data_IF_020444268083
#
_entry.id   IF_020444268083
#
_cell.length_a   1.000
_cell.length_b   1.000
_cell.length_c   1.000
_cell.angle_alpha   90.00
_cell.angle_beta   90.00
_cell.angle_gamma   90.00
#
_symmetry.space_group_name_H-M   'P 1'
#
loop_
_entity.id
_entity.type
_entity.pdbx_description
1 polymer ?
#
# COMPACT_ATOMS: atom_id res chain seq x y z
N UNK A 1 -0.57 28.80 14.96
CA UNK A 1 -0.84 27.99 13.59
C UNK A 1 -0.27 26.90 13.26
N UNK A 2 -0.76 25.49 13.84
CA UNK A 2 0.48 24.63 13.54
C UNK A 2 -0.75 23.30 13.90
N UNK A 3 -1.94 23.15 13.57
CA UNK A 3 -3.07 22.09 13.97
C UNK A 3 -3.40 21.14 12.82
N UNK A 4 -3.48 21.19 11.61
CA UNK A 4 -4.13 20.67 10.71
C UNK A 4 -3.46 19.70 9.68
N UNK A 5 -2.20 19.85 10.12
CA UNK A 5 -1.00 18.59 9.34
C UNK A 5 -0.99 17.11 10.10
N UNK A 6 -0.96 17.37 11.39
CA UNK A 6 -0.99 16.00 12.09
C UNK A 6 -2.49 15.22 12.24
N UNK A 7 -3.97 15.75 12.01
CA UNK A 7 -4.86 15.30 11.67
C UNK A 7 -4.85 13.99 10.59
N UNK A 8 -4.13 14.15 9.38
CA UNK A 8 -4.44 13.79 8.31
C UNK A 8 -3.55 12.59 8.42
N UNK A 9 -2.53 12.25 9.61
CA UNK A 9 -1.82 10.94 9.11
C UNK A 9 -2.69 9.61 9.80
N UNK A 10 -3.56 9.63 10.25
CA UNK A 10 -4.45 8.45 11.30
C UNK A 10 -5.64 8.59 10.32
N UNK A 11 -5.95 8.83 9.79
CA UNK A 11 -6.97 8.57 8.69
C UNK A 11 -6.56 8.01 7.48
N UNK A 12 -5.42 7.81 7.08
CA UNK A 12 -4.38 7.00 6.10
C UNK A 12 -4.33 5.70 6.55
N UNK A 13 -4.33 5.77 7.85
CA UNK A 13 -3.99 4.24 8.56
C UNK A 13 -5.62 3.53 9.06
N UNK A 14 -6.88 4.41 9.14
CA UNK A 14 -8.30 3.90 9.25
C UNK A 14 -8.45 4.10 11.04
N UNK A 15 -7.91 4.83 11.09
CA UNK A 15 -8.31 5.38 12.78
C UNK A 15 -8.57 6.57 12.71
N UNK A 16 -10.11 6.41 12.77
CA UNK A 16 -10.92 7.66 12.70
C UNK A 16 -11.39 7.77 13.99
N UNK A 17 -11.93 9.26 14.01
CA UNK A 17 -12.34 9.53 15.88
C UNK A 17 -13.88 8.74 16.05
N UNK A 18 -14.04 8.44 17.25
CA UNK A 18 -14.53 7.30 18.25
C UNK A 18 -16.52 7.90 18.27
N UNK A 19 -16.82 8.64 16.75
CA UNK A 19 -18.09 9.08 17.29
C UNK A 19 -18.91 9.15 15.68
N UNK A 20 -18.06 8.88 14.66
CA UNK A 20 -18.82 8.35 13.83
C UNK A 20 -19.33 7.03 13.44
N UNK A 21 -18.93 6.01 14.05
CA UNK A 21 -18.57 4.17 13.98
C UNK A 21 -19.65 3.83 14.01
N UNK A 22 -20.93 3.41 13.30
CA UNK A 22 -21.56 1.93 13.08
C UNK A 22 -20.52 1.00 14.39
N UNK A 23 -21.97 0.61 14.98
CA UNK A 23 -20.69 -0.06 15.94
C UNK A 23 -19.56 -0.97 15.70
N UNK A 24 -18.50 -0.33 16.42
CA UNK A 24 -17.34 -0.91 16.02
C UNK A 24 -16.98 -2.49 15.64
N UNK A 25 -17.62 -3.23 16.18
CA UNK A 25 -18.14 -4.92 16.03
C UNK A 25 -18.47 -5.44 14.67
N UNK A 26 -19.26 -3.83 14.56
CA UNK A 26 -20.09 -4.62 13.25
C UNK A 26 -19.39 -4.61 11.98
N UNK A 27 -18.49 -3.53 11.69
CA UNK A 27 -17.46 -3.21 10.86
C UNK A 27 -16.59 -4.13 11.42
N UNK A 28 -15.34 -4.27 12.44
CA UNK A 28 -14.67 -5.51 12.64
C UNK A 28 -14.95 -6.77 11.93
N UNK A 29 -16.51 -7.29 12.53
CA UNK A 29 -16.93 -8.31 11.98
C UNK A 29 -17.39 -8.53 9.95
N UNK A 30 -17.52 -7.36 9.54
CA UNK A 30 -17.67 -7.48 8.31
C UNK A 30 -16.04 -7.52 7.46
N UNK A 31 -15.51 -6.62 8.21
CA UNK A 31 -14.27 -7.28 7.53
C UNK A 31 -13.30 -8.18 7.62
N UNK A 32 -13.63 -9.22 9.20
CA UNK A 32 -13.72 -10.52 8.97
C UNK A 32 -13.89 -11.67 8.19
N UNK A 33 -15.18 -11.24 7.54
CA UNK A 33 -16.08 -11.88 6.57
C UNK A 33 -15.27 -11.79 5.47
N UNK A 34 -14.90 -11.11 5.19
CA UNK A 34 -14.48 -10.46 3.98
C UNK A 34 -13.11 -10.80 4.09
N UNK A 35 -12.30 -10.96 4.36
CA UNK A 35 -10.68 -11.29 4.65
C UNK A 35 -11.02 -13.14 4.55
N UNK A 36 -11.86 -13.40 5.05
CA UNK A 36 -12.01 -15.25 5.22
C UNK A 36 -12.33 -15.94 3.78
N UNK A 37 -13.33 -14.63 3.25
CA UNK A 37 -14.05 -15.25 1.56
C UNK A 37 -13.09 -14.78 0.38
N UNK A 38 -11.69 -14.10 1.20
CA UNK A 38 -11.02 -13.45 -0.29
C UNK A 38 -9.51 -14.39 -0.19
N UNK A 39 -9.21 -15.35 1.52
CA UNK A 39 -8.33 -15.70 1.34
C UNK A 39 -7.92 -16.85 0.78
N UNK A 40 -7.51 -17.09 -0.54
CA UNK A 40 -7.38 -18.38 -0.75
C UNK A 40 -5.89 -18.65 -0.75
N UNK A 41 -5.62 -20.13 -0.38
CA UNK A 41 -4.20 -21.07 -0.51
C UNK A 41 -3.95 -21.36 -1.87
N UNK A 42 -3.14 -20.89 -2.16
CA UNK A 42 -1.96 -21.44 -3.69
C UNK A 42 -1.56 -22.74 -3.52
N UNK A 43 -1.25 -23.35 -4.64
CA UNK A 43 -0.81 -24.18 -4.52
C UNK A 43 0.67 -24.64 -3.94
N UNK A 44 1.60 -23.63 -4.02
CA UNK A 44 2.51 -23.69 -3.35
C UNK A 44 2.88 -23.13 -1.84
N UNK A 45 1.91 -23.39 -1.45
CA UNK A 45 1.61 -23.24 0.22
C UNK A 45 1.52 -21.96 0.56
N UNK A 46 1.39 -20.55 -0.28
CA UNK A 46 1.18 -19.57 0.15
C UNK A 46 -0.01 -19.09 0.46
N UNK A 47 -0.31 -17.57 1.09
CA UNK A 47 -2.00 -17.37 0.75
C UNK A 47 -2.09 -16.28 0.67
N UNK A 48 -3.02 -15.82 -0.47
CA UNK A 48 -3.36 -15.00 -1.07
C UNK A 48 -5.01 -14.38 -0.42
N UNK A 49 -4.74 -12.98 -0.05
CA UNK A 49 -5.77 -12.31 0.77
C UNK A 49 -5.96 -10.98 -0.09
N UNK A 50 -7.44 -10.38 -0.15
CA UNK A 50 -7.65 -9.37 -0.71
C UNK A 50 -7.53 -8.64 0.75
N UNK A 51 -7.21 -7.31 0.19
CA UNK A 51 -6.83 -6.22 1.27
C UNK A 51 -8.18 -6.07 2.13
N UNK A 52 -7.95 -6.04 3.38
CA UNK A 52 -9.67 -5.88 4.13
C UNK A 52 -10.01 -4.26 4.10
N UNK A 53 -10.33 -3.61 2.90
CA UNK A 53 -10.81 -2.27 2.46
C UNK A 53 -11.98 -2.29 2.94
N UNK A 54 -12.42 -1.09 3.59
CA UNK A 54 -13.85 -0.50 3.98
C UNK A 54 -14.53 -0.56 3.05
N UNK A 55 -15.52 -1.04 2.88
CA UNK A 55 -16.99 -1.10 1.50
C UNK A 55 -16.81 0.39 0.52
N UNK A 56 -16.77 0.20 -0.45
CA UNK A 56 -16.83 1.64 -1.03
C UNK A 56 -15.65 2.61 -1.05
N UNK A 57 -14.26 2.03 -1.18
CA UNK A 57 -13.26 3.01 -1.09
C UNK A 57 -13.00 3.09 -2.43
N UNK A 58 -12.19 4.24 -3.01
CA UNK A 58 -12.05 4.35 -4.25
C UNK A 58 -11.16 3.70 -4.79
N UNK A 59 -10.87 3.23 -6.15
CA UNK A 59 -9.91 2.59 -6.74
C UNK A 59 -8.30 3.16 -6.68
N UNK A 60 -7.30 2.41 -6.07
CA UNK A 60 -6.21 3.51 -5.64
C UNK A 60 -5.40 3.56 -7.24
N UNK A 61 -5.22 5.06 -7.09
CA UNK A 61 -4.81 5.20 -8.92
C UNK A 61 -3.22 4.45 -8.70
N UNK A 62 -3.42 4.24 -9.82
CA UNK A 62 -1.82 3.24 -10.20
C UNK A 62 -0.74 3.95 -9.86
N UNK A 63 0.35 3.50 -9.56
CA UNK A 63 1.38 4.20 -9.28
C UNK A 63 2.65 4.15 -10.78
N UNK A 64 2.39 3.17 -11.47
CA UNK A 64 3.11 2.11 -12.58
C UNK A 64 4.01 3.27 -13.34
N UNK A 65 3.27 4.18 -14.01
CA UNK A 65 3.43 5.30 -14.73
C UNK A 65 4.33 6.14 -14.21
N UNK A 66 4.28 6.56 -12.63
CA UNK A 66 5.37 7.73 -12.25
C UNK A 66 6.38 6.35 -11.49
N UNK A 67 6.71 5.14 -11.05
CA UNK A 67 7.35 4.54 -10.29
C UNK A 67 8.39 3.84 -11.70
N UNK A 68 7.59 4.09 -13.26
CA UNK A 68 8.39 3.83 -14.57
C UNK A 68 9.27 5.05 -14.85
N UNK A 69 8.82 6.22 -14.69
CA UNK A 69 9.52 7.40 -14.50
C UNK A 69 10.56 7.53 -14.30
N UNK A 70 10.40 7.24 -12.42
CA UNK A 70 11.63 7.64 -11.48
C UNK A 70 12.79 6.02 -12.08
N UNK A 71 11.94 5.06 -12.45
CA UNK A 71 12.97 4.22 -12.93
C UNK A 71 14.04 4.79 -13.58
N UNK A 72 13.90 4.62 -14.77
CA UNK A 72 14.15 5.48 -16.31
C UNK A 72 15.18 6.81 -15.30
N UNK A 73 15.12 7.43 -15.13
CA UNK A 73 15.36 9.09 -14.68
C UNK A 73 16.55 8.68 -13.45
N UNK A 74 16.47 7.61 -12.38
CA UNK A 74 17.68 7.12 -11.91
C UNK A 74 18.68 6.25 -12.74
N UNK A 75 18.12 5.66 -13.59
CA UNK A 75 19.03 4.56 -14.46
C UNK A 75 19.87 5.39 -15.39
N UNK A 76 19.21 6.50 -16.28
CA UNK A 76 20.11 8.02 -17.01
C UNK A 76 21.12 8.24 -16.13
N UNK A 77 20.80 8.51 -14.49
CA UNK A 77 21.95 9.27 -13.63
C UNK A 77 23.02 8.19 -13.42
N UNK A 78 22.88 6.95 -13.14
CA UNK A 78 23.08 6.21 -13.04
C UNK A 78 24.26 5.61 -14.14
N UNK A 79 23.78 5.75 -14.82
CA UNK A 79 24.61 5.74 -16.51
C UNK A 79 25.59 6.69 -16.44
N UNK A 80 25.68 8.56 -16.36
CA UNK A 80 26.04 9.62 -16.21
C UNK A 80 26.95 9.49 -15.42
N UNK A 81 26.84 9.20 -14.30
CA UNK A 81 27.72 8.84 -13.20
C UNK A 81 28.93 7.38 -13.72
N UNK A 82 28.31 6.46 -14.62
CA UNK A 82 29.49 5.52 -14.54
C UNK A 82 29.07 4.12 -13.58
N UNK A 83 28.28 4.61 -13.04
CA UNK A 83 27.88 3.42 -11.59
C UNK A 83 26.93 2.46 -11.70
N UNK A 84 26.38 2.24 -13.00
CA UNK A 84 25.40 1.34 -13.40
C UNK A 84 25.66 -0.20 -12.72
N UNK A 85 26.64 -0.52 -13.31
CA UNK A 85 27.38 -1.89 -12.87
C UNK A 85 27.61 -2.08 -11.17
N UNK A 86 28.36 -0.79 -10.53
CA UNK A 86 28.66 -0.99 -9.20
C UNK A 86 27.52 -1.10 -8.81
N UNK A 87 25.73 -0.52 -9.10
CA UNK A 87 24.70 -0.79 -8.88
C UNK A 87 23.98 -1.64 -8.42
N UNK A 88 24.27 -2.65 -9.90
CA UNK A 88 23.92 -4.08 -10.19
C UNK A 88 24.17 -4.92 -9.28
N UNK A 89 25.82 -4.64 -9.18
CA UNK A 89 26.38 -5.63 -8.19
C UNK A 89 25.81 -6.05 -6.68
N UNK A 90 25.20 -4.69 -5.97
CA UNK A 90 24.58 -4.64 -4.99
C UNK A 90 23.50 -5.05 -4.84
N UNK A 91 22.53 -5.52 -5.85
CA UNK A 91 21.24 -6.08 -5.98
C UNK A 91 21.56 -7.07 -5.97
N UNK A 92 22.50 -7.88 -6.57
CA UNK A 92 22.80 -9.37 -7.02
C UNK A 92 23.61 -10.14 -6.02
N UNK A 93 23.96 -9.54 -4.74
CA UNK A 93 24.56 -10.00 -3.61
C UNK A 93 23.18 -10.25 -2.71
#
# INVERSE_FOLDING_TARGET
MLTLLTLRKLDAIGISDSAECKSREDLEQAALQYFQQSTTRLENGRFEAALPWIQGHPILPSNEEVAMKRLVSATRKLEALGRLYDYQNVLDD
#
